data_IF_616169891203
#
_entry.id   IF_616169891203
#
_cell.length_a   1.000
_cell.length_b   1.000
_cell.length_c   1.000
_cell.angle_alpha   90.00
_cell.angle_beta   90.00
_cell.angle_gamma   90.00
#
_symmetry.space_group_name_H-M   'P 1'
#
loop_
_entity.id
_entity.type
_entity.pdbx_description
1 polymer ?
#
# COMPACT_ATOMS: atom_id res chain seq x y z
N UNK A 1 -19.47 -14.07 -1.97
CA UNK A 1 -18.84 -12.39 -1.74
C UNK A 1 -19.29 -11.65 -2.67
N UNK A 2 -19.70 -10.59 -2.12
CA UNK A 2 -20.21 -9.15 -3.07
C UNK A 2 -19.00 -9.14 -3.96
N UNK A 3 -19.65 -8.91 -5.54
CA UNK A 3 -18.49 -8.20 -6.43
C UNK A 3 -17.52 -7.19 -6.24
N UNK A 4 -18.06 -6.44 -5.74
CA UNK A 4 -17.30 -5.05 -4.91
C UNK A 4 -16.06 -5.61 -4.26
N UNK A 5 -16.19 -6.01 -2.90
CA UNK A 5 -15.38 -6.92 -2.18
C UNK A 5 -14.34 -7.73 -2.61
N UNK A 6 -14.99 -8.72 -3.56
CA UNK A 6 -14.09 -9.15 -4.37
C UNK A 6 -12.63 -8.64 -5.13
N UNK A 7 -13.36 -7.90 -5.40
CA UNK A 7 -12.30 -6.44 -6.51
C UNK A 7 -12.07 -6.00 -5.90
N UNK A 8 -11.55 -5.47 -4.47
CA UNK A 8 -10.96 -5.02 -3.66
C UNK A 8 -9.95 -5.70 -3.48
N UNK A 9 -10.69 -6.87 -2.50
CA UNK A 9 -9.49 -8.25 -2.03
C UNK A 9 -8.11 -8.48 -3.08
N UNK A 10 -8.84 -8.61 -4.13
CA UNK A 10 -8.04 -8.48 -5.49
C UNK A 10 -6.56 -7.43 -5.51
N UNK A 11 -6.60 -6.31 -5.70
CA UNK A 11 -6.40 -5.42 -5.91
C UNK A 11 -5.71 -5.02 -4.31
N UNK A 12 -5.74 -5.28 -3.47
CA UNK A 12 -5.58 -5.41 -2.23
C UNK A 12 -4.00 -6.19 -1.61
N UNK A 13 -4.46 -7.36 -2.71
CA UNK A 13 -3.50 -8.46 -2.99
C UNK A 13 -2.30 -8.42 -3.68
N UNK A 14 -2.66 -7.56 -4.61
CA UNK A 14 -1.70 -7.15 -5.65
C UNK A 14 -0.87 -6.15 -5.26
N UNK A 15 -1.36 -5.03 -4.34
CA UNK A 15 -0.28 -3.80 -4.14
C UNK A 15 0.53 -5.03 -3.05
N UNK A 16 -0.22 -5.83 -2.14
CA UNK A 16 0.58 -6.16 -1.20
C UNK A 16 1.78 -7.00 -1.50
N UNK A 17 1.70 -7.73 -2.79
CA UNK A 17 2.74 -8.20 -3.57
C UNK A 17 3.35 -7.57 -4.26
N UNK A 18 3.48 -6.52 -4.58
CA UNK A 18 3.88 -5.81 -5.61
C UNK A 18 5.04 -4.79 -4.33
N UNK A 19 4.35 -4.42 -3.45
CA UNK A 19 5.12 -3.47 -2.13
C UNK A 19 5.77 -4.86 -1.53
N UNK A 20 5.80 -6.03 -1.09
CA UNK A 20 6.68 -7.13 -0.35
C UNK A 20 7.93 -6.81 -1.39
N UNK A 21 7.32 -7.14 -2.86
CA UNK A 21 8.72 -7.36 -3.64
C UNK A 21 9.52 -6.01 -3.80
N UNK A 22 9.04 -4.97 -3.80
CA UNK A 22 9.40 -3.52 -3.96
C UNK A 22 10.87 -3.53 -2.48
N UNK A 23 10.03 -3.79 -1.47
CA UNK A 23 10.57 -3.10 -0.16
C UNK A 23 12.01 -4.46 0.36
N UNK A 24 11.52 -5.94 -0.21
CA UNK A 24 12.13 -6.98 0.35
C UNK A 24 13.55 -7.10 -0.81
N UNK A 25 13.17 -6.51 -2.19
CA UNK A 25 14.25 -7.09 -2.87
C UNK A 25 15.03 -5.03 -2.88
N UNK A 26 14.23 -4.15 -2.66
CA UNK A 26 15.40 -2.62 -2.16
C UNK A 26 16.53 -3.20 -1.02
N UNK A 27 16.07 -3.62 -0.32
CA UNK A 27 17.40 -4.40 0.29
C UNK A 27 18.25 -4.69 0.17
N UNK A 28 18.54 -5.11 -0.73
CA UNK A 28 19.18 -6.65 -1.54
C UNK A 28 20.42 -5.60 -2.84
N UNK A 29 19.08 -4.96 -3.59
CA UNK A 29 19.90 -4.46 -4.81
C UNK A 29 19.77 -2.89 -4.30
N UNK A 30 19.18 -1.96 -3.54
CA UNK A 30 18.89 -0.62 -3.58
C UNK A 30 17.88 -0.16 -4.16
N UNK A 31 17.73 1.14 -4.84
CA UNK A 31 16.71 1.87 -4.86
C UNK A 31 16.99 1.82 -6.38
N UNK A 32 17.21 0.98 -6.91
CA UNK A 32 16.73 0.80 -8.73
C UNK A 32 15.81 1.59 -9.46
N UNK A 33 15.74 1.69 -10.44
CA UNK A 33 14.43 2.07 -11.42
C UNK A 33 13.29 0.58 -11.55
N UNK A 34 13.66 -0.30 -11.19
CA UNK A 34 13.27 -1.41 -10.96
C UNK A 34 12.12 -1.44 -10.02
N UNK A 35 12.94 -1.42 -8.74
CA UNK A 35 11.90 -1.72 -7.11
C UNK A 35 11.02 -0.01 -7.49
N UNK A 36 11.66 1.61 -8.17
CA UNK A 36 10.64 2.37 -7.88
C UNK A 36 9.42 1.71 -8.80
N UNK A 37 9.55 1.08 -9.89
CA UNK A 37 8.19 1.16 -10.74
C UNK A 37 7.45 0.13 -10.28
N UNK A 38 7.93 -1.31 -9.62
CA UNK A 38 7.27 -2.14 -8.84
C UNK A 38 6.26 -1.77 -7.84
N UNK A 39 7.20 -0.60 -7.20
CA UNK A 39 6.51 0.23 -6.18
C UNK A 39 5.61 1.06 -6.16
N UNK A 40 5.78 1.66 -7.75
CA UNK A 40 4.75 2.79 -8.24
C UNK A 40 3.84 1.84 -8.97
N UNK A 41 3.28 0.28 -9.32
CA UNK A 41 2.67 -0.07 -9.68
C UNK A 41 1.37 -1.02 -8.20
N UNK A 42 2.38 -1.19 -7.20
CA UNK A 42 1.69 -1.59 -5.90
C UNK A 42 0.86 -0.49 -5.38
N UNK A 43 1.24 0.95 -5.48
CA UNK A 43 0.58 2.20 -5.38
C UNK A 43 -0.58 2.16 -6.39
N UNK A 44 -0.53 2.14 -7.22
CA UNK A 44 -1.90 1.81 -8.02
C UNK A 44 -2.92 1.29 -8.24
N UNK A 45 -2.28 -0.09 -7.53
CA UNK A 45 -3.16 -1.37 -7.05
C UNK A 45 -3.41 -0.99 -5.50
N UNK A 46 -3.11 0.05 -4.76
CA UNK A 46 -3.30 0.42 -3.66
C UNK A 46 -4.16 1.46 -3.55
N UNK A 47 -4.20 1.96 -4.40
CA UNK A 47 -5.27 3.32 -4.93
C UNK A 47 -6.68 2.44 -5.12
N UNK A 48 -6.71 1.71 -6.96
CA UNK A 48 -8.00 1.25 -7.08
C UNK A 48 -8.62 0.25 -6.03
N UNK A 49 -7.73 -0.64 -5.19
CA UNK A 49 -8.16 -1.01 -3.61
C UNK A 49 -9.55 -0.58 -2.97
N UNK A 50 -8.53 0.80 -2.54
CA UNK A 50 -8.96 1.79 -1.90
C UNK A 50 -10.33 2.41 -2.24
N UNK A 51 -10.78 2.41 -3.87
CA UNK A 51 -11.54 2.98 -4.28
C UNK A 51 -12.78 1.75 -4.25
N UNK A 52 -12.42 0.55 -4.44
CA UNK A 52 -13.49 -0.45 -4.65
C UNK A 52 -13.84 -0.52 -2.90
N UNK A 53 -13.15 -0.62 -2.17
CA UNK A 53 -13.93 -0.63 -0.65
C UNK A 53 -14.29 0.96 -0.43
N UNK A 54 -14.03 2.05 -1.04
CA UNK A 54 -15.08 3.38 -0.50
C UNK A 54 -16.05 2.94 -1.33
N UNK A 55 -16.43 2.48 -2.42
CA UNK A 55 -17.45 2.19 -3.10
C UNK A 55 -18.67 1.04 -2.27
N UNK A 56 -17.86 -0.04 -1.78
CA UNK A 56 -18.25 -0.94 -1.16
C UNK A 56 -18.91 -0.12 0.72
N UNK A 57 -18.13 0.80 0.89
CA UNK A 57 -18.68 1.41 2.54
C UNK A 57 -19.66 2.27 1.92
N UNK A 58 -20.00 2.88 0.94
CA UNK A 58 -21.31 3.76 0.74
C UNK A 58 -22.67 2.68 0.74
N UNK A 59 -22.60 1.50 0.36
CA UNK A 59 -23.25 0.65 -0.09
C UNK A 59 -23.66 -0.23 0.45
N UNK A 60 -22.26 -0.68 1.83
CA UNK A 60 -22.83 -1.55 2.63
C UNK A 60 -22.18 -1.24 4.45
N UNK A 61 -21.93 -0.14 4.36
CA UNK A 61 -21.60 0.56 5.61
C UNK A 61 -19.92 0.71 5.28
N UNK A 62 -19.63 1.88 6.41
CA UNK A 62 -18.00 2.22 6.60
C UNK A 62 -16.93 1.16 7.43
N UNK A 63 -15.92 0.82 7.39
CA UNK A 63 -15.29 0.10 7.70
C UNK A 63 -15.11 1.05 9.28
N UNK A 64 -14.43 0.33 10.68
CA UNK A 64 -13.89 1.70 11.33
C UNK A 64 -13.55 2.66 11.38
N UNK A 65 -13.29 3.46 12.06
CA UNK A 65 -12.56 4.84 12.26
C UNK A 65 -11.78 5.05 12.14
N UNK A 66 -10.71 3.76 12.78
CA UNK A 66 -9.41 3.72 13.09
C UNK A 66 -8.80 2.91 11.79
N UNK A 67 -9.74 2.25 11.16
CA UNK A 67 -8.64 1.74 9.68
C UNK A 67 -9.68 2.76 8.65
N UNK A 68 -10.24 3.36 8.86
CA UNK A 68 -10.02 4.26 7.73
C UNK A 68 -8.65 5.36 7.58
N UNK A 69 -8.82 5.93 9.19
CA UNK A 69 -7.78 6.76 9.37
C UNK A 69 -6.45 6.39 9.03
N UNK A 70 -6.25 4.70 9.52
CA UNK A 70 -4.54 4.26 9.71
C UNK A 70 -4.67 4.10 7.95
N UNK A 71 -5.34 3.28 7.51
CA UNK A 71 -5.71 3.69 5.52
C UNK A 71 -4.78 5.06 4.75
N UNK A 72 -5.41 6.09 5.10
CA UNK A 72 -5.49 6.83 4.87
C UNK A 72 -4.09 7.61 4.80
N UNK A 73 -3.41 7.26 5.85
CA UNK A 73 -2.24 7.55 6.53
C UNK A 73 -1.43 6.43 5.82
N UNK A 74 -1.64 5.60 5.88
CA UNK A 74 -0.66 4.78 5.30
C UNK A 74 -0.35 4.56 3.48
N UNK A 75 -1.58 4.81 2.56
CA UNK A 75 -1.83 5.29 1.49
C UNK A 75 -1.25 6.50 1.45
N UNK A 76 -1.17 7.80 1.94
CA UNK A 76 -1.02 8.72 1.89
C UNK A 76 0.77 8.89 1.67
N UNK A 77 1.14 7.72 2.82
CA UNK A 77 2.69 7.60 3.18
C UNK A 77 3.32 7.30 2.10
N UNK A 78 2.90 5.92 1.15
CA UNK A 78 3.55 5.31 0.02
C UNK A 78 3.31 6.29 -1.07
N UNK A 79 2.96 7.48 -1.22
CA UNK A 79 2.49 8.12 -2.40
C UNK A 79 3.75 8.97 -2.26
N UNK A 80 3.63 9.80 -0.89
CA UNK A 80 4.58 10.55 -0.41
C UNK A 80 6.52 9.97 -0.54
N UNK A 81 6.55 8.78 0.02
CA UNK A 81 7.90 8.32 -0.40
C UNK A 81 7.99 7.51 -1.85
N UNK A 82 6.92 7.31 -2.82
CA UNK A 82 7.48 6.74 -4.06
C UNK A 82 7.55 8.57 -4.73
N UNK A 83 7.10 9.45 -4.01
CA UNK A 83 7.44 10.70 -5.05
C UNK A 83 8.77 11.06 -4.66
N UNK A 84 9.41 10.77 -3.29
CA UNK A 84 10.45 11.47 -2.88
C UNK A 84 11.44 10.65 -3.66
N UNK A 85 11.57 9.08 -3.80
CA UNK A 85 12.31 8.15 -4.69
C UNK A 85 12.14 8.72 -6.18
N UNK A 86 11.25 8.77 -6.58
CA UNK A 86 10.86 9.63 -8.12
C UNK A 86 12.20 10.40 -8.62
N UNK A 87 11.61 11.46 -7.65
CA UNK A 87 12.77 12.67 -7.41
C UNK A 87 13.90 12.32 -7.12
N UNK A 88 14.40 11.55 -5.99
CA UNK A 88 15.97 11.19 -6.00
C UNK A 88 16.77 10.48 -7.54
N UNK A 89 15.64 9.76 -7.80
CA UNK A 89 16.08 9.06 -9.17
C UNK A 89 16.48 10.13 -10.20
N UNK A 90 15.04 10.50 -10.46
CA UNK A 90 15.85 12.23 -11.51
C UNK A 90 16.47 12.89 -11.48
N UNK A 91 17.20 12.74 -10.29
CA UNK A 91 18.49 13.80 -9.76
C UNK A 91 19.29 13.38 -9.97
N UNK A 92 19.77 11.79 -9.99
CA UNK A 92 20.72 10.77 -10.03
C UNK A 92 21.02 11.24 -8.39
N UNK A 93 20.85 11.11 -7.66
CA UNK A 93 21.24 10.83 -5.92
C UNK A 93 20.56 9.53 -5.40
N UNK A 94 19.64 8.92 -6.30
CA UNK A 94 19.73 7.79 -5.85
C UNK A 94 20.41 7.17 -4.66
N UNK A 95 21.58 6.61 -5.36
CA UNK A 95 22.82 5.76 -4.55
C UNK A 95 22.93 7.14 -3.01
N UNK A 96 23.48 7.92 -3.31
CA UNK A 96 23.35 8.99 -1.84
C UNK A 96 22.58 8.13 -0.66
N UNK A 97 21.10 8.50 -1.27
CA UNK A 97 20.21 8.38 -0.46
C UNK A 97 19.42 6.68 0.61
N UNK A 98 20.32 5.82 -0.28
CA UNK A 98 19.75 4.12 -0.76
C UNK A 98 19.39 3.71 0.78
N UNK A 99 20.66 4.02 1.91
CA UNK A 99 20.12 3.55 2.84
C UNK A 99 19.09 4.21 3.95
N UNK A 100 19.13 5.51 3.71
CA UNK A 100 17.88 6.27 4.24
C UNK A 100 16.79 6.12 3.59
N UNK A 101 16.76 5.40 2.51
CA UNK A 101 15.78 5.77 2.13
C UNK A 101 14.75 3.86 2.64
N UNK A 102 15.46 2.67 2.03
CA UNK A 102 15.81 1.92 2.97
C UNK A 102 14.70 1.39 3.87
N UNK A 103 15.59 2.44 4.97
CA UNK A 103 14.47 2.30 6.65
C UNK A 103 13.27 3.03 6.61
N UNK A 104 12.90 4.08 6.11
CA UNK A 104 11.97 4.76 5.57
C UNK A 104 10.91 4.22 4.79
N UNK A 105 11.45 3.21 3.60
CA UNK A 105 10.55 2.39 3.12
C UNK A 105 9.72 1.21 3.64
N UNK A 106 10.73 0.73 4.92
CA UNK A 106 10.26 -0.15 5.23
C UNK A 106 9.22 0.25 6.65
N UNK A 107 9.33 1.29 7.52
CA UNK A 107 8.84 1.94 8.06
C UNK A 107 7.12 1.74 7.61
N UNK A 108 7.39 2.53 6.50
CA UNK A 108 5.80 3.35 5.95
C UNK A 108 4.95 1.59 5.52
N UNK A 109 6.24 0.59 4.90
CA UNK A 109 5.51 -0.49 4.60
C UNK A 109 5.35 -0.99 5.77
N UNK A 110 5.49 -1.61 7.00
CA UNK A 110 4.96 -1.84 8.19
C UNK A 110 3.77 -1.21 8.26
N UNK A 111 3.44 -0.03 8.78
CA UNK A 111 2.59 0.85 8.54
C UNK A 111 1.40 0.27 7.97
N UNK A 112 1.61 0.81 6.87
CA UNK A 112 0.58 -0.28 5.26
C UNK A 112 0.19 -1.93 5.88
N UNK A 113 1.10 -2.36 6.11
CA UNK A 113 0.69 -4.27 7.00
C UNK A 113 -0.20 -3.85 7.73
N UNK A 114 -0.07 -3.10 8.89
CA UNK A 114 -0.82 -2.94 9.87
C UNK A 114 -2.32 -2.47 9.45
N UNK A 115 -2.32 -1.52 8.33
CA UNK A 115 -3.46 -0.99 7.93
C UNK A 115 -4.42 -2.14 6.97
N UNK A 116 -3.42 -2.83 6.15
CA UNK A 116 -3.72 -3.91 5.47
C UNK A 116 -4.52 -4.80 6.62
N UNK A 117 -3.84 -5.77 7.61
CA UNK A 117 -4.18 -6.46 8.27
C UNK A 117 -5.79 -5.90 9.07
N UNK A 118 -5.63 -4.74 9.69
CA UNK A 118 -7.11 -4.43 10.47
C UNK A 118 -8.49 -4.28 9.65
N UNK A 119 -8.00 -4.17 7.90
CA UNK A 119 -8.85 -3.81 7.10
C UNK A 119 -9.64 -5.25 6.72
N UNK A 120 -8.42 -6.40 6.40
CA UNK A 120 -8.46 -7.36 6.48
C UNK A 120 -9.59 -8.52 7.45
N UNK A 121 -9.53 -8.10 8.96
CA UNK A 121 -9.77 -8.96 10.16
C UNK A 121 -11.60 -7.84 9.92
N UNK A 122 -11.74 -6.50 9.63
CA UNK A 122 -13.02 -6.20 9.49
C UNK A 122 -13.52 -6.30 8.32
N UNK A 123 -13.02 -7.09 7.13
CA UNK A 123 -14.02 -7.56 6.20
C UNK A 123 -14.42 -9.11 6.49
N UNK A 124 -13.50 -9.64 7.05
CA UNK A 124 -13.90 -11.28 7.69
C UNK A 124 -15.02 -10.98 8.67
N UNK A 125 -14.71 -10.01 9.74
CA UNK A 125 -15.86 -10.25 10.84
C UNK A 125 -17.45 -9.77 10.25
N UNK A 126 -17.33 -8.97 8.91
CA UNK A 126 -18.61 -8.56 8.54
C UNK A 126 -19.19 -9.48 7.94
N UNK A 127 -18.31 -10.10 7.11
CA UNK A 127 -18.96 -11.49 6.45
C UNK A 127 -19.26 -12.85 7.27
N UNK A 128 -19.17 -12.49 8.62
CA UNK A 128 -19.58 -13.74 9.56
C UNK A 128 -20.73 -13.44 10.60
N UNK A 129 -21.23 -11.77 10.58
CA UNK A 129 -22.01 -11.06 10.97
C UNK A 129 -23.62 -10.93 10.21
N UNK A 130 -23.58 -11.14 9.20
CA UNK A 130 -24.42 -11.56 8.14
C UNK A 130 -24.93 -13.04 7.36
#
# INVERSE_FOLDING_TARGET
>A
MKPLLLRAVIFMTMALAFYTYAVVNGRREGLHTKQLLVFGLGLFFDWLGTQQMNLFARSFGKAPEIHNLTGILSLGGMAFHFLLALAASLMHRAERVNRTFHRVSLTIYTLWLAAFASGAVSGILRMKVR
#
